data_IF_090126487264
#
_entry.id   IF_090126487264
#
_cell.length_a   1.000
_cell.length_b   1.000
_cell.length_c   1.000
_cell.angle_alpha   90.00
_cell.angle_beta   90.00
_cell.angle_gamma   90.00
#
_symmetry.space_group_name_H-M   'P 1'
#
loop_
_entity.id
_entity.type
_entity.pdbx_description
1 polymer ?
#
# COMPACT_ATOMS: atom_id res chain seq x y z
N UNK A 1 13.23 31.24 -9.15
CA UNK A 1 12.56 30.30 -9.36
C UNK A 1 11.43 30.20 -10.18
N UNK A 2 11.60 29.22 -11.34
CA UNK A 2 9.96 28.83 -12.00
C UNK A 2 9.14 28.54 -11.19
N UNK A 3 8.05 29.12 -11.25
CA UNK A 3 6.91 28.86 -10.46
C UNK A 3 5.86 27.58 -11.28
N UNK A 4 5.91 26.15 -10.56
CA UNK A 4 5.32 25.36 -10.89
C UNK A 4 4.03 25.18 -10.12
N UNK A 5 2.89 25.13 -11.53
CA UNK A 5 1.25 24.79 -11.55
C UNK A 5 0.82 23.38 -11.61
N UNK A 6 0.24 23.01 -10.68
CA UNK A 6 -0.62 21.52 -11.01
C UNK A 6 -1.73 21.76 -11.07
N UNK A 7 -2.57 21.30 -12.24
CA UNK A 7 -4.24 21.27 -12.20
C UNK A 7 -4.82 20.34 -11.79
N UNK A 8 -5.85 20.03 -11.05
CA UNK A 8 -6.42 18.51 -10.90
C UNK A 8 -6.88 18.19 -12.77
N UNK A 9 -7.26 16.63 -12.25
CA UNK A 9 -7.61 16.15 -14.01
C UNK A 9 -8.95 15.49 -13.69
N UNK A 10 -9.18 15.44 -12.46
CA UNK A 10 -10.21 14.86 -11.67
C UNK A 10 -10.52 15.04 -10.10
N UNK A 11 -11.63 14.13 -9.82
CA UNK A 11 -11.80 14.00 -8.33
C UNK A 11 -12.08 12.77 -7.74
N UNK A 12 -11.81 12.15 -6.39
CA UNK A 12 -12.48 11.04 -5.94
C UNK A 12 -13.56 11.56 -5.05
N UNK A 13 -14.36 10.22 -5.10
CA UNK A 13 -15.79 10.13 -5.16
C UNK A 13 -15.37 8.68 -3.62
N UNK A 14 -15.54 9.14 -2.95
CA UNK A 14 -15.30 7.87 -1.51
C UNK A 14 -16.59 8.20 -0.38
N UNK A 15 -16.69 7.02 0.60
CA UNK A 15 -17.34 7.04 1.38
C UNK A 15 -16.99 7.55 2.72
N UNK A 16 -15.74 7.56 2.59
CA UNK A 16 -14.71 8.48 3.99
C UNK A 16 -14.51 9.39 3.47
N UNK A 17 -14.77 10.68 4.85
CA UNK A 17 -14.96 12.36 4.46
C UNK A 17 -13.57 12.69 5.13
N UNK A 18 -13.34 11.84 6.19
CA UNK A 18 -12.35 12.03 7.77
C UNK A 18 -11.21 10.92 7.54
N UNK A 19 -9.88 11.46 7.40
CA UNK A 19 -8.40 10.45 7.67
C UNK A 19 -8.50 9.82 8.72
N UNK A 20 -9.12 10.24 9.53
CA UNK A 20 -9.48 9.42 11.11
C UNK A 20 -10.19 7.90 10.74
N UNK A 21 -11.18 7.93 9.31
CA UNK A 21 -12.43 6.78 9.69
C UNK A 21 -11.37 6.00 8.18
N UNK A 22 -10.63 6.57 7.70
CA UNK A 22 -9.67 5.66 6.51
C UNK A 22 -9.33 4.48 7.09
N UNK A 23 -10.06 3.18 6.72
CA UNK A 23 -8.93 1.89 7.01
C UNK A 23 -7.65 1.53 6.35
N UNK A 24 -6.52 0.89 6.66
CA UNK A 24 -5.80 0.57 6.65
C UNK A 24 -5.43 -0.09 5.22
N UNK A 25 -6.42 -0.68 4.70
CA UNK A 25 -6.74 -1.02 3.36
C UNK A 25 -7.26 -0.37 2.23
N UNK A 26 -7.71 0.75 3.02
CA UNK A 26 -8.68 1.66 2.09
C UNK A 26 -9.71 1.47 1.71
N UNK A 27 -10.43 1.99 1.02
CA UNK A 27 -11.80 1.04 0.18
C UNK A 27 -12.38 1.27 -1.02
N UNK A 28 -13.83 0.83 -1.35
CA UNK A 28 -13.82 0.98 -2.76
C UNK A 28 -14.07 2.23 -3.19
N UNK A 29 -13.95 2.88 -3.87
CA UNK A 29 -13.89 4.22 -4.55
C UNK A 29 -14.39 4.80 -5.91
N UNK A 30 -14.80 5.78 -6.23
CA UNK A 30 -14.37 6.41 -7.43
C UNK A 30 -13.98 7.71 -8.09
N UNK A 31 -13.11 7.65 -9.39
CA UNK A 31 -13.09 8.37 -10.04
C UNK A 31 -13.46 9.23 -10.68
N UNK A 32 -13.79 10.34 -10.88
CA UNK A 32 -14.52 11.02 -11.66
C UNK A 32 -13.18 12.15 -12.42
N UNK A 33 -12.93 11.68 -13.72
CA UNK A 33 -12.55 12.55 -14.57
C UNK A 33 -13.06 13.84 -15.54
N UNK A 34 -12.57 15.36 -15.34
CA UNK A 34 -12.80 16.26 -15.87
C UNK A 34 -13.11 15.82 -17.39
N UNK A 35 -13.92 16.65 -17.96
CA UNK A 35 -14.83 16.51 -19.54
C UNK A 35 -13.82 16.59 -20.27
N UNK A 36 -12.66 17.63 -19.88
CA UNK A 36 -11.32 18.56 -20.34
C UNK A 36 -10.59 16.89 -20.45
N UNK A 37 -10.35 16.39 -19.93
CA UNK A 37 -8.82 15.04 -20.35
C UNK A 37 -10.06 13.88 -20.03
N UNK A 38 -11.39 13.50 -20.70
CA UNK A 38 -11.73 12.26 -20.84
C UNK A 38 -11.24 11.85 -21.76
N UNK A 39 -10.57 12.12 -23.32
CA UNK A 39 -9.84 11.08 -24.02
C UNK A 39 -8.44 10.94 -23.63
N UNK A 40 -7.57 11.17 -22.24
CA UNK A 40 -6.67 10.63 -21.35
C UNK A 40 -6.93 9.01 -21.46
N UNK A 41 -8.24 8.94 -21.25
CA UNK A 41 -9.12 7.44 -20.60
C UNK A 41 -8.70 6.87 -21.57
N UNK A 42 -8.30 6.73 -22.59
CA UNK A 42 -8.36 5.89 -23.95
C UNK A 42 -7.42 4.66 -23.79
N UNK A 43 -7.62 3.55 -23.35
CA UNK A 43 -6.84 1.92 -23.44
C UNK A 43 -6.66 1.76 -21.56
N UNK A 44 -7.22 2.83 -20.48
CA UNK A 44 -7.04 2.35 -19.40
C UNK A 44 -7.71 1.31 -18.66
N UNK A 45 -8.57 0.64 -19.15
CA UNK A 45 -9.56 -0.63 -18.91
C UNK A 45 -8.25 -1.95 -19.52
N UNK A 46 -7.46 -1.54 -19.75
CA UNK A 46 -6.30 -2.58 -20.36
C UNK A 46 -5.48 -3.06 -19.04
N UNK A 47 -5.51 -2.35 -18.19
CA UNK A 47 -4.79 -2.17 -16.72
C UNK A 47 -5.63 -2.60 -15.71
N UNK A 48 -5.02 -3.94 -15.09
CA UNK A 48 -5.39 -4.60 -13.56
C UNK A 48 -5.00 -3.01 -12.44
N UNK A 49 -4.53 -2.46 -12.35
CA UNK A 49 -4.03 -1.96 -11.86
C UNK A 49 -3.17 -0.13 -11.62
N UNK A 50 -3.52 0.84 -11.11
CA UNK A 50 -3.17 2.14 -11.34
C UNK A 50 -2.52 2.92 -10.34
N UNK A 51 -1.49 3.71 -10.49
CA UNK A 51 -0.72 4.74 -9.99
C UNK A 51 -1.50 5.87 -9.95
N UNK A 52 -2.30 6.22 -8.95
CA UNK A 52 -2.80 7.54 -8.35
C UNK A 52 -2.42 8.45 -7.90
N UNK A 53 -2.07 9.49 -8.42
CA UNK A 53 -0.95 10.44 -7.92
C UNK A 53 -1.94 11.96 -7.85
N UNK A 54 -1.75 12.00 -6.00
CA UNK A 54 -3.22 13.14 -5.77
C UNK A 54 -2.52 13.83 -4.90
N UNK A 55 -3.67 14.98 -4.65
CA UNK A 55 -2.92 16.09 -3.92
C UNK A 55 -3.79 15.91 -2.71
N UNK A 56 -3.24 15.47 -1.25
CA UNK A 56 -3.93 15.64 0.00
C UNK A 56 -4.32 16.92 0.39
N UNK A 57 -5.52 17.35 0.41
CA UNK A 57 -5.86 18.90 0.24
C UNK A 57 -5.59 19.67 1.61
N UNK A 58 -6.18 18.74 2.60
CA UNK A 58 -6.35 18.64 3.84
C UNK A 58 -4.89 18.77 4.73
N UNK A 59 -3.85 18.55 3.87
CA UNK A 59 -2.41 18.27 5.18
C UNK A 59 -1.80 19.86 4.74
N UNK A 60 -1.60 19.51 6.45
CA UNK A 60 -0.61 20.56 7.25
C UNK A 60 0.76 20.55 6.35
N UNK A 61 1.18 21.48 5.22
CA UNK A 61 2.23 21.99 4.73
C UNK A 61 3.52 22.20 5.80
N UNK A 62 3.20 22.35 6.66
CA UNK A 62 4.48 23.12 7.48
C UNK A 62 5.21 22.39 8.31
N UNK A 63 4.57 20.97 8.29
CA UNK A 63 5.10 20.03 8.77
C UNK A 63 6.68 19.58 8.69
N UNK A 64 7.49 19.33 8.84
CA UNK A 64 9.11 19.03 8.81
C UNK A 64 9.42 17.65 9.53
N UNK A 65 8.66 17.24 10.19
CA UNK A 65 8.57 15.62 11.04
C UNK A 65 7.22 15.45 11.88
N UNK A 66 7.15 13.73 12.04
CA UNK A 66 5.97 13.55 12.52
C UNK A 66 5.94 12.01 13.13
N UNK A 67 4.98 11.90 14.24
CA UNK A 67 5.45 10.82 14.69
C UNK A 67 4.30 9.88 14.08
N UNK A 68 4.21 8.30 13.16
CA UNK A 68 3.50 7.77 13.24
C UNK A 68 2.21 6.88 13.67
N UNK A 69 1.26 8.18 14.13
CA UNK A 69 0.20 8.10 15.11
C UNK A 69 -0.57 6.81 15.16
N UNK A 70 -1.02 6.93 13.70
CA UNK A 70 -1.57 5.77 12.97
C UNK A 70 -1.27 4.19 13.78
N UNK A 71 -0.35 4.04 13.87
CA UNK A 71 1.10 2.88 14.86
C UNK A 71 1.03 3.24 16.09
N UNK A 72 1.45 3.77 16.59
CA UNK A 72 1.60 4.49 17.99
C UNK A 72 2.24 5.46 18.37
N UNK A 73 1.75 6.34 19.55
CA UNK A 73 2.03 8.03 19.93
C UNK A 73 3.65 7.56 20.48
N UNK A 74 4.10 6.29 20.63
CA UNK A 74 5.48 6.16 21.36
C UNK A 74 6.51 5.92 20.87
N UNK A 75 6.16 6.11 19.30
CA UNK A 75 7.34 6.07 18.29
C UNK A 75 7.92 7.31 18.09
N UNK A 76 9.49 7.27 17.53
CA UNK A 76 10.19 8.18 17.58
C UNK A 76 9.78 9.31 16.36
N UNK A 77 10.24 10.44 16.50
CA UNK A 77 9.53 11.70 15.55
C UNK A 77 10.53 11.13 14.78
N UNK A 78 10.29 11.60 13.41
CA UNK A 78 10.88 11.39 11.85
C UNK A 78 10.40 12.40 10.90
N UNK A 79 11.65 12.64 10.18
CA UNK A 79 11.39 13.37 8.78
C UNK A 79 10.15 12.87 8.49
N UNK A 80 9.22 13.63 7.38
CA UNK A 80 8.19 13.17 6.97
C UNK A 80 8.71 12.47 5.50
N UNK A 81 9.99 12.85 5.10
CA UNK A 81 10.70 12.45 3.82
C UNK A 81 10.60 11.14 4.19
N UNK A 82 11.14 10.31 5.51
CA UNK A 82 11.21 9.01 5.65
C UNK A 82 10.09 8.14 6.11
N UNK A 83 8.50 9.09 5.91
CA UNK A 83 7.77 8.32 6.28
C UNK A 83 6.43 8.82 5.20
N UNK A 84 5.05 7.65 4.93
CA UNK A 84 4.19 8.27 4.20
C UNK A 84 3.41 9.19 4.63
N UNK A 85 3.42 9.84 5.62
CA UNK A 85 2.28 11.20 6.06
C UNK A 85 2.34 12.07 5.28
N UNK A 86 0.88 12.00 4.92
CA UNK A 86 0.14 13.11 4.70
C UNK A 86 0.61 14.21 4.51
N UNK A 87 0.47 15.05 6.10
CA UNK A 87 1.61 16.37 6.08
C UNK A 87 3.11 16.23 6.16
N UNK A 88 3.24 17.02 4.41
CA UNK A 88 4.29 17.42 3.94
C UNK A 88 4.36 18.55 3.87
N UNK A 89 5.24 19.12 3.13
CA UNK A 89 5.81 20.15 2.52
C UNK A 89 4.58 20.38 0.93
N UNK A 90 4.86 19.25 0.29
CA UNK A 90 4.37 19.11 -0.69
C UNK A 90 3.47 17.63 -1.02
N UNK A 91 2.26 18.05 0.03
CA UNK A 91 1.30 17.21 -0.19
C UNK A 91 0.55 16.14 -0.93
N UNK A 92 1.65 15.43 -1.94
CA UNK A 92 1.47 14.49 -2.69
C UNK A 92 1.12 13.18 -2.34
N UNK A 93 0.01 12.08 -2.91
CA UNK A 93 0.33 11.08 -2.26
C UNK A 93 -0.01 10.04 -3.52
N UNK A 94 1.06 8.75 -3.83
CA UNK A 94 0.73 7.87 -4.32
C UNK A 94 0.40 6.79 -3.94
N UNK A 95 -0.25 6.27 -4.71
CA UNK A 95 -1.44 4.79 -3.87
C UNK A 95 -1.67 4.18 -5.83
N UNK A 96 -1.24 2.55 -4.84
CA UNK A 96 -1.21 1.93 -6.33
C UNK A 96 -3.07 1.12 -5.67
N UNK A 97 -3.87 1.27 -6.49
CA UNK A 97 -5.31 0.67 -6.65
C UNK A 97 -5.16 -0.21 -7.88
N UNK A 98 -6.24 -0.81 -7.51
CA UNK A 98 -7.05 -1.81 -8.43
C UNK A 98 -7.76 -1.06 -9.21
N UNK A 99 -7.87 -1.16 -10.43
CA UNK A 99 -8.55 -0.91 -11.26
C UNK A 99 -9.86 -2.51 -11.72
N UNK A 100 -11.70 -1.65 -11.12
CA UNK A 100 -12.28 -2.53 -11.05
C UNK A 100 -13.24 -2.77 -12.44
N UNK A 101 -13.49 -1.46 -13.33
CA UNK A 101 -13.53 -1.11 -14.80
C UNK A 101 -13.97 0.68 -14.63
N UNK A 102 -14.97 0.67 -15.86
CA UNK A 102 -15.13 2.10 -16.04
C UNK A 102 -16.50 2.11 -16.18
N UNK A 103 -17.18 2.78 -14.94
CA UNK A 103 -19.04 2.80 -14.56
C UNK A 103 -19.53 3.91 -15.95
N UNK A 104 -18.88 4.90 -16.07
CA UNK A 104 -19.74 5.89 -17.39
C UNK A 104 -17.72 6.08 -18.18
N UNK A 105 -18.12 7.10 -19.06
CA UNK A 105 -17.67 7.34 -20.17
C UNK A 105 -16.05 8.16 -19.29
N UNK A 106 -16.05 8.59 -18.18
CA UNK A 106 -15.46 9.26 -16.99
C UNK A 106 -15.21 9.20 -15.35
N UNK A 107 -15.89 7.79 -15.43
CA UNK A 107 -15.44 7.19 -14.01
C UNK A 107 -14.95 6.34 -13.72
N UNK A 108 -14.06 5.93 -12.88
CA UNK A 108 -13.41 4.78 -12.76
C UNK A 108 -13.83 4.42 -11.56
N UNK A 109 -13.97 2.78 -11.50
CA UNK A 109 -14.00 2.39 -10.48
C UNK A 109 -12.94 1.50 -9.58
N UNK A 110 -12.86 1.90 -8.55
CA UNK A 110 -11.44 1.71 -8.09
C UNK A 110 -11.15 0.76 -6.18
N UNK A 111 -10.73 -0.52 -6.24
CA UNK A 111 -10.75 -0.70 -4.51
C UNK A 111 -8.99 -0.34 -3.64
N UNK A 112 -8.90 -0.49 -2.79
CA UNK A 112 -8.32 -0.26 -2.23
C UNK A 112 -8.21 1.16 -1.83
N UNK A 113 -8.91 1.98 -2.09
CA UNK A 113 -8.41 3.40 -1.68
C UNK A 113 -8.58 4.05 -1.17
N UNK A 114 -7.57 4.75 -0.47
CA UNK A 114 -6.95 5.26 0.75
C UNK A 114 -6.90 6.63 0.63
N UNK A 115 -7.69 7.10 -0.15
CA UNK A 115 -8.05 8.81 -0.29
C UNK A 115 -9.62 9.25 0.43
N UNK A 116 -9.50 10.37 0.78
CA UNK A 116 -10.71 10.83 1.60
C UNK A 116 -11.77 10.95 0.30
N UNK A 117 -13.32 11.63 0.55
CA UNK A 117 -13.72 12.39 -0.52
C UNK A 117 -13.61 14.03 -1.21
N UNK A 118 -13.51 13.90 -2.22
CA UNK A 118 -13.17 15.31 -2.82
C UNK A 118 -11.74 15.48 -2.94
N UNK A 119 -10.62 14.79 -2.92
CA UNK A 119 -9.46 14.10 -3.22
C UNK A 119 -9.27 14.86 -4.47
N UNK A 120 -8.49 15.88 -4.73
CA UNK A 120 -7.86 16.39 -6.44
C UNK A 120 -7.13 14.94 -6.80
N UNK A 121 -6.95 14.74 -8.03
CA UNK A 121 -6.53 13.67 -8.67
C UNK A 121 -5.67 14.76 -9.52
N UNK A 122 -4.35 14.23 -9.49
CA UNK A 122 -3.63 15.04 -9.74
C UNK A 122 -2.81 14.37 -11.43
N UNK A 123 -2.38 13.04 -11.22
CA UNK A 123 -1.79 12.81 -12.74
C UNK A 123 -2.42 10.48 -12.32
N UNK A 124 -3.00 10.02 -13.40
CA UNK A 124 -3.05 9.04 -12.81
C UNK A 124 -1.97 8.10 -14.08
N UNK A 125 -1.26 6.68 -13.73
CA UNK A 125 -0.36 5.90 -14.36
C UNK A 125 -0.71 4.66 -14.16
N UNK A 126 -0.64 3.43 -15.12
CA UNK A 126 -0.55 2.56 -15.74
C UNK A 126 0.38 1.96 -14.63
N UNK A 127 -0.28 0.99 -13.41
CA UNK A 127 0.84 -0.01 -12.76
C UNK A 127 1.64 -0.86 -13.86
N UNK A 128 3.08 -1.03 -13.52
CA UNK A 128 3.77 -1.93 -14.34
C UNK A 128 4.70 -2.51 -13.47
N UNK A 129 4.81 -3.79 -13.60
CA UNK A 129 4.92 -4.57 -12.58
C UNK A 129 6.68 -4.70 -12.47
N UNK A 130 7.32 -5.22 -13.88
CA UNK A 130 8.47 -5.13 -14.13
C UNK A 130 9.39 -3.63 -13.69
N UNK A 131 8.91 -2.45 -13.71
CA UNK A 131 9.18 -0.88 -13.50
C UNK A 131 8.84 -0.38 -11.76
N UNK A 132 7.70 -0.68 -11.60
CA UNK A 132 7.03 -0.34 -10.26
C UNK A 132 7.74 -1.02 -9.09
N UNK A 133 7.60 -2.63 -9.20
CA UNK A 133 7.88 -3.24 -8.08
C UNK A 133 9.31 -3.72 -7.75
N UNK A 134 10.28 -3.04 -6.92
CA UNK A 134 11.23 -3.35 -6.11
C UNK A 134 11.39 -4.62 -5.66
N UNK A 135 11.53 -5.77 -5.96
CA UNK A 135 11.41 -6.48 -4.61
C UNK A 135 12.87 -6.79 -4.23
N UNK A 136 13.83 -6.26 -4.31
CA UNK A 136 15.25 -6.07 -4.02
C UNK A 136 15.09 -4.75 -2.54
N UNK A 137 14.40 -4.23 -2.59
CA UNK A 137 13.98 -2.72 -1.75
C UNK A 137 14.58 -3.22 -0.60
N UNK A 138 15.21 -2.63 0.07
CA UNK A 138 15.22 -3.10 1.97
C UNK A 138 14.41 -2.19 2.49
N UNK A 139 13.80 -2.29 3.07
CA UNK A 139 13.41 -1.55 4.39
C UNK A 139 13.84 -1.37 5.60
N UNK A 140 13.29 -0.96 6.41
CA UNK A 140 13.56 -0.73 8.13
C UNK A 140 13.27 -1.67 8.83
N UNK A 141 13.73 -1.89 9.68
CA UNK A 141 13.25 -2.91 10.95
C UNK A 141 12.07 -2.57 11.47
N UNK A 142 11.23 -3.19 11.15
CA UNK A 142 9.75 -2.99 11.81
C UNK A 142 9.88 -3.14 13.40
N UNK A 143 10.37 -4.00 13.84
CA UNK A 143 10.34 -5.27 15.21
C UNK A 143 9.78 -3.88 16.12
N UNK A 144 10.53 -2.66 16.52
CA UNK A 144 9.36 -1.94 17.74
C UNK A 144 8.11 -1.27 16.92
N UNK A 145 7.70 -1.35 15.74
CA UNK A 145 6.65 -0.62 15.22
C UNK A 145 5.92 -1.73 15.14
N UNK A 146 5.90 -3.29 15.34
CA UNK A 146 5.30 -4.42 14.97
C UNK A 146 4.54 -4.86 16.44
N UNK A 147 5.97 -4.39 17.60
CA UNK A 147 5.03 -4.50 19.04
C UNK A 147 4.41 -3.67 19.31
N UNK A 148 4.19 -2.62 18.48
CA UNK A 148 3.39 -1.83 19.33
C UNK A 148 1.83 -1.99 18.18
N UNK A 149 2.23 -2.20 17.75
CA UNK A 149 0.62 -2.30 16.54
C UNK A 149 -0.48 -3.61 17.80
N UNK A 150 -1.90 -3.13 16.93
CA UNK A 150 -2.79 -4.31 18.16
C UNK A 150 -2.65 -5.24 16.43
N UNK A 151 -3.39 -6.27 17.49
CA UNK A 151 -3.14 -7.36 16.75
C UNK A 151 -3.73 -7.64 15.89
N UNK A 152 -5.46 -7.08 15.87
CA UNK A 152 -6.28 -6.84 14.44
C UNK A 152 -5.51 -5.93 13.07
N UNK A 153 -4.59 -5.00 13.72
CA UNK A 153 -3.95 -3.87 12.56
C UNK A 153 -2.46 -4.81 11.86
N UNK A 154 -2.12 -5.63 12.82
CA UNK A 154 -0.72 -6.30 12.27
C UNK A 154 -1.55 -7.34 11.44
N UNK A 155 -2.51 -7.90 11.71
CA UNK A 155 -2.98 -9.59 11.00
C UNK A 155 -3.38 -8.45 9.54
N UNK A 156 -4.24 -7.48 8.93
CA UNK A 156 -4.65 -6.46 8.38
C UNK A 156 -3.64 -6.33 7.28
N UNK A 157 -2.42 -5.88 8.06
CA UNK A 157 -0.89 -5.62 7.06
C UNK A 157 -0.60 -7.16 6.65
N UNK A 158 -0.27 -7.73 7.08
CA UNK A 158 -0.04 -9.44 6.74
C UNK A 158 -0.70 -9.99 5.72
N UNK A 159 -2.14 -9.80 5.35
CA UNK A 159 -2.76 -9.97 4.88
C UNK A 159 -2.55 -9.25 3.62
N UNK A 160 -2.64 -8.11 3.34
CA UNK A 160 -2.25 -6.87 2.31
C UNK A 160 -0.71 -7.93 1.84
N UNK A 161 0.29 -7.91 2.66
CA UNK A 161 1.23 -8.29 1.83
C UNK A 161 1.53 -9.74 1.11
N UNK A 162 0.48 -10.76 1.68
CA UNK A 162 0.35 -11.52 1.11
C UNK A 162 -0.46 -11.56 0.01
N UNK A 163 -1.48 -10.80 -0.34
CA UNK A 163 -2.30 -10.62 -1.06
C UNK A 163 -1.74 -10.20 -2.25
N UNK A 164 -0.89 -9.20 -2.17
CA UNK A 164 -0.13 -8.14 -3.06
C UNK A 164 0.75 -9.24 -3.72
N UNK A 165 1.38 -10.33 -3.34
CA UNK A 165 2.28 -11.06 -4.07
C UNK A 165 1.46 -12.15 -4.57
N UNK A 166 0.57 -12.93 -3.90
CA UNK A 166 -0.53 -14.35 -4.45
C UNK A 166 -1.63 -13.44 -4.99
N UNK A 167 -1.92 -12.65 -5.42
CA UNK A 167 -3.21 -11.69 -5.84
C UNK A 167 -4.51 -11.68 -5.46
N UNK A 168 -4.58 -13.08 -4.35
CA UNK A 168 -6.16 -12.70 -3.76
C UNK A 168 -6.37 -13.42 -2.03
N UNK A 169 -7.06 -13.07 -1.35
CA UNK A 169 -7.38 -13.57 -0.14
C UNK A 169 -7.79 -15.33 -0.03
N UNK A 170 -7.54 -16.27 -0.50
CA UNK A 170 -7.25 -17.90 -0.53
C UNK A 170 -7.15 -18.62 1.11
N UNK A 171 -7.21 -19.67 1.17
CA UNK A 171 -7.59 -20.22 2.30
C UNK A 171 -5.87 -20.48 2.66
N UNK A 172 -5.37 -20.87 1.88
CA UNK A 172 -3.81 -20.83 2.09
C UNK A 172 -3.09 -19.79 2.44
N UNK A 173 -3.60 -18.04 1.87
CA UNK A 173 -2.84 -16.85 2.59
C UNK A 173 -3.16 -17.10 3.99
N UNK A 174 -4.57 -17.04 4.27
CA UNK A 174 -5.29 -17.05 5.53
C UNK A 174 -4.46 -17.93 6.68
N UNK A 175 -4.40 -19.42 6.51
CA UNK A 175 -3.32 -19.98 6.95
C UNK A 175 -1.67 -19.31 6.87
N UNK A 176 -1.04 -19.07 6.09
CA UNK A 176 -0.15 -18.64 6.19
C UNK A 176 0.31 -17.06 7.06
N UNK A 177 -1.07 -15.87 7.03
CA UNK A 177 -0.76 -14.95 7.80
C UNK A 177 -1.03 -15.23 9.47
N UNK A 178 -1.57 -16.51 9.30
CA UNK A 178 -1.55 -17.12 11.08
C UNK A 178 -0.36 -17.53 11.20
N UNK A 179 0.53 -18.07 10.30
CA UNK A 179 1.71 -18.72 10.74
C UNK A 179 2.62 -17.95 10.89
N UNK A 180 2.77 -16.62 10.09
CA UNK A 180 3.28 -15.53 10.41
C UNK A 180 3.16 -14.55 11.49
N UNK A 181 1.92 -14.13 12.02
CA UNK A 181 1.33 -13.84 13.56
C UNK A 181 2.27 -14.75 14.59
N UNK A 182 2.21 -15.93 14.70
CA UNK A 182 3.00 -16.99 15.39
C UNK A 182 4.26 -16.78 15.12
N UNK A 183 4.85 -16.46 14.62
CA UNK A 183 6.35 -16.92 14.34
C UNK A 183 7.22 -15.12 14.85
N UNK A 184 6.23 -14.34 14.31
CA UNK A 184 6.59 -12.71 14.73
C UNK A 184 6.47 -12.65 16.25
N UNK A 185 5.55 -13.19 17.19
CA UNK A 185 5.41 -13.23 18.41
C UNK A 185 6.92 -14.53 18.96
N UNK A 186 6.78 -15.42 18.63
CA UNK A 186 7.86 -16.51 19.09
C UNK A 186 9.56 -15.46 18.71
N UNK A 187 9.70 -15.17 17.64
CA UNK A 187 11.21 -14.75 17.31
C UNK A 187 10.85 -13.18 17.99
N UNK A 188 9.83 -12.75 18.19
CA UNK A 188 9.76 -11.04 18.63
C UNK A 188 10.89 -10.49 17.44
N UNK A 189 10.77 -10.59 16.25
CA UNK A 189 10.88 -9.86 15.05
C UNK A 189 10.01 -9.34 13.79
N UNK A 190 10.68 -8.39 13.19
CA UNK A 190 9.91 -8.65 11.84
C UNK A 190 10.76 -9.61 10.95
N UNK A 191 9.86 -10.06 10.37
CA UNK A 191 9.97 -11.67 9.36
C UNK A 191 10.38 -11.24 8.34
N UNK A 192 10.65 -9.77 7.99
CA UNK A 192 11.24 -9.45 6.62
C UNK A 192 12.82 -9.27 6.69
N UNK A 193 13.50 -9.37 8.22
CA UNK A 193 14.77 -9.20 8.46
C UNK A 193 15.40 -10.21 7.99
N UNK A 194 17.03 -9.72 7.13
CA UNK A 194 17.31 -10.62 7.10
C UNK A 194 18.20 -12.15 7.49
N UNK A 195 17.82 -12.00 9.04
CA UNK A 195 18.79 -13.03 9.76
C UNK A 195 17.52 -14.12 9.44
N UNK A 196 15.84 -13.57 9.46
CA UNK A 196 15.09 -14.47 9.28
C UNK A 196 14.85 -15.01 7.84
N UNK A 197 14.97 -16.80 7.92
CA UNK A 197 15.29 -17.49 6.60
C UNK A 197 13.38 -18.65 7.17
N UNK A 198 13.08 -18.77 5.53
CA UNK A 198 11.58 -19.59 5.35
C UNK A 198 12.03 -20.90 4.92
N UNK A 199 11.92 -21.98 5.43
CA UNK A 199 11.17 -23.38 4.94
C UNK A 199 9.76 -23.29 4.43
N UNK A 200 9.76 -23.56 3.23
CA UNK A 200 8.38 -23.81 2.62
C UNK A 200 8.03 -25.43 2.43
N UNK A 201 6.80 -25.43 2.58
CA UNK A 201 6.11 -27.01 2.45
C UNK A 201 5.68 -27.14 0.85
N UNK A 202 4.66 -27.60 0.74
CA UNK A 202 4.85 -27.98 -0.74
C UNK A 202 3.53 -27.05 -1.25
N UNK A 203 2.60 -26.58 -0.51
CA UNK A 203 1.35 -25.74 -0.77
C UNK A 203 1.75 -24.43 -2.14
N UNK A 204 1.17 -24.06 -2.85
CA UNK A 204 2.08 -22.99 -3.47
C UNK A 204 1.41 -21.65 -2.81
N UNK A 205 0.17 -21.75 -2.19
CA UNK A 205 -0.82 -20.97 -1.77
C UNK A 205 0.04 -20.27 -0.88
N UNK A 206 0.37 -20.93 0.63
CA UNK A 206 1.06 -20.75 1.72
C UNK A 206 2.56 -20.41 1.09
N UNK A 207 3.24 -20.79 0.24
CA UNK A 207 4.75 -20.59 -0.19
C UNK A 207 4.46 -18.85 -1.02
N UNK A 208 3.93 -18.54 -1.61
CA UNK A 208 3.67 -17.55 -2.50
C UNK A 208 3.30 -15.89 -1.18
N UNK A 209 2.38 -16.31 -0.07
CA UNK A 209 2.25 -15.43 0.80
C UNK A 209 3.16 -15.39 2.32
N UNK A 210 3.89 -16.23 2.56
CA UNK A 210 5.29 -16.23 3.33
C UNK A 210 6.37 -15.23 2.50
N UNK A 211 6.30 -16.00 0.80
CA UNK A 211 7.19 -15.20 0.47
C UNK A 211 6.83 -13.58 0.14
N UNK A 212 5.52 -13.03 -0.14
CA UNK A 212 5.22 -11.94 0.06
C UNK A 212 5.67 -11.14 1.75
N UNK A 213 5.03 -12.06 1.87
CA UNK A 213 5.41 -11.29 3.69
C UNK A 213 7.26 -10.73 4.17
N UNK A 214 7.80 -11.89 3.46
CA UNK A 214 8.89 -12.49 4.54
C UNK A 214 9.97 -11.53 3.43
N UNK A 215 9.84 -11.40 2.05
CA UNK A 215 10.71 -10.87 0.61
C UNK A 215 11.76 -11.90 0.76
N UNK A 216 11.46 -13.21 1.47
CA UNK A 216 12.39 -14.44 1.51
C UNK A 216 12.58 -15.12 -0.15
N UNK A 217 13.45 -15.37 -1.03
CA UNK A 217 13.47 -15.68 -1.84
C UNK A 217 15.12 -16.50 -2.38
N UNK A 218 15.39 -17.57 -2.77
CA UNK A 218 16.39 -18.15 -3.49
C UNK A 218 17.83 -17.93 -3.45
N UNK A 219 17.53 -16.15 -3.74
CA UNK A 219 18.44 -15.04 -4.54
C UNK A 219 19.21 -14.52 -3.55
N UNK A 220 18.17 -13.82 -2.25
CA UNK A 220 18.84 -14.05 -1.07
C UNK A 220 19.06 -14.73 -0.06
N UNK A 221 18.99 -16.21 -0.34
CA UNK A 221 19.43 -17.25 0.43
C UNK A 221 19.00 -17.28 1.88
N UNK A 222 17.44 -16.68 1.77
CA UNK A 222 16.50 -16.76 2.80
C UNK A 222 15.46 -17.75 2.60
N UNK A 223 15.36 -18.51 1.28
CA UNK A 223 14.63 -19.62 1.06
C UNK A 223 14.61 -20.64 0.92
N UNK A 224 14.11 -21.66 1.76
CA UNK A 224 14.52 -23.52 1.63
C UNK A 224 13.15 -24.15 1.20
N UNK A 225 13.13 -25.43 0.58
CA UNK A 225 12.28 -26.21 0.46
C UNK A 225 12.24 -27.53 1.18
N UNK A 226 11.04 -27.74 2.25
CA UNK A 226 11.53 -29.50 2.48
C UNK A 226 11.18 -29.82 1.49
N UNK A 227 12.08 -31.04 1.15
CA UNK A 227 11.74 -31.94 0.02
C UNK A 227 10.62 -32.99 0.48
#
# INVERSE_FOLDING_TARGET
MHHMELSPIGLVHSSIRSRSDMPVQGVDAEIEIFSAYAGALSGVEENSHLILICWLHEADRRVLKAVARKVSCDLPEKGVFSLRSPARPNPLSISVVRLLGMREERVLALANVDLIDGTPVIDIKPYQTGWDCVFSATGHDRTGKIQKMGPGEYREGLIREAVNYHGELCPGVAVAVRVAEAATRILKCDLSMPQVSVTLGSDPCVADALIGITGASPGNRRLGSSG
#
